data_IF_195190432024
#
_entry.id   IF_195190432024
#
_cell.length_a   1.000
_cell.length_b   1.000
_cell.length_c   1.000
_cell.angle_alpha   90.00
_cell.angle_beta   90.00
_cell.angle_gamma   90.00
#
_symmetry.space_group_name_H-M   'P 1'
#
loop_
_entity.id
_entity.type
_entity.pdbx_description
1 polymer ?
#
# COMPACT_ATOMS: atom_id res chain seq x y z
N UNK A 1 16.16 -23.95 -57.39
CA UNK A 1 15.53 -24.71 -56.79
C UNK A 1 15.85 -25.43 -55.88
N UNK A 2 15.02 -25.28 -54.66
CA UNK A 2 15.90 -25.58 -53.69
C UNK A 2 15.18 -27.01 -52.99
N UNK A 3 15.81 -28.19 -52.94
CA UNK A 3 15.59 -29.20 -52.22
C UNK A 3 15.54 -29.55 -50.65
N UNK A 4 14.14 -29.06 -50.02
CA UNK A 4 13.50 -29.48 -49.02
C UNK A 4 13.15 -30.79 -48.78
N UNK A 5 14.12 -31.44 -48.28
CA UNK A 5 14.18 -32.84 -47.44
C UNK A 5 14.53 -33.91 -46.63
N UNK A 6 15.40 -33.36 -45.73
CA UNK A 6 15.68 -34.34 -45.00
C UNK A 6 15.71 -33.33 -43.24
N UNK A 7 15.06 -33.04 -42.55
CA UNK A 7 15.42 -32.34 -41.36
C UNK A 7 15.35 -33.71 -40.73
N UNK A 8 16.41 -34.36 -39.96
CA UNK A 8 16.90 -35.14 -39.75
C UNK A 8 15.66 -35.76 -38.89
N UNK A 9 14.85 -37.13 -38.42
CA UNK A 9 13.83 -37.28 -37.43
C UNK A 9 14.06 -36.60 -36.20
N UNK A 10 15.67 -37.11 -35.60
CA UNK A 10 16.19 -37.03 -34.21
C UNK A 10 16.02 -35.34 -34.23
N UNK A 11 16.12 -34.02 -34.94
CA UNK A 11 15.85 -32.98 -34.89
C UNK A 11 14.57 -32.49 -34.38
N UNK A 12 13.36 -33.12 -35.32
CA UNK A 12 12.24 -32.94 -35.45
C UNK A 12 11.69 -33.52 -33.80
N UNK A 13 12.19 -35.15 -33.34
CA UNK A 13 11.78 -35.11 -32.17
C UNK A 13 12.77 -34.14 -30.79
N UNK A 14 13.64 -33.67 -31.38
CA UNK A 14 14.24 -32.44 -30.44
C UNK A 14 13.28 -31.09 -30.05
N UNK A 15 12.93 -30.57 -31.24
CA UNK A 15 12.78 -29.45 -31.68
C UNK A 15 10.66 -29.80 -31.12
N UNK A 16 10.28 -30.95 -30.98
CA UNK A 16 9.01 -31.23 -29.91
C UNK A 16 8.81 -31.20 -29.00
N UNK A 17 10.43 -32.11 -27.78
CA UNK A 17 10.83 -31.83 -26.87
C UNK A 17 11.24 -30.96 -26.44
N UNK A 18 11.64 -30.06 -26.88
CA UNK A 18 11.87 -28.76 -26.85
C UNK A 18 10.24 -27.72 -26.45
N UNK A 19 9.79 -28.02 -27.44
CA UNK A 19 7.96 -27.35 -27.61
C UNK A 19 7.24 -27.74 -26.23
N UNK A 20 7.07 -28.91 -25.93
CA UNK A 20 6.82 -29.29 -24.64
C UNK A 20 7.58 -29.74 -23.66
N UNK A 21 8.65 -29.49 -23.45
CA UNK A 21 9.29 -29.06 -21.99
C UNK A 21 10.39 -27.89 -22.15
N UNK A 22 10.55 -27.18 -22.75
CA UNK A 22 11.38 -25.86 -23.03
C UNK A 22 11.02 -25.06 -21.88
N UNK A 23 9.49 -24.71 -21.64
CA UNK A 23 9.39 -23.46 -20.92
C UNK A 23 9.52 -24.35 -19.49
N UNK A 24 8.48 -25.32 -19.57
CA UNK A 24 7.95 -26.28 -17.95
C UNK A 24 9.28 -26.74 -17.37
N UNK A 25 10.54 -27.59 -17.90
CA UNK A 25 11.18 -27.38 -17.29
C UNK A 25 12.24 -26.33 -16.99
N UNK A 26 11.79 -25.47 -17.47
CA UNK A 26 12.67 -23.85 -17.13
C UNK A 26 12.46 -23.83 -16.07
N UNK A 27 10.83 -23.80 -15.70
CA UNK A 27 10.02 -23.04 -14.61
C UNK A 27 9.87 -24.53 -13.57
N UNK A 28 10.02 -25.18 -14.08
CA UNK A 28 10.29 -26.14 -12.64
C UNK A 28 12.08 -26.20 -12.10
N UNK A 29 12.90 -26.22 -13.21
CA UNK A 29 14.45 -25.80 -12.75
C UNK A 29 14.15 -24.57 -11.46
N UNK A 30 13.47 -23.15 -12.35
CA UNK A 30 13.60 -22.53 -11.22
C UNK A 30 12.56 -22.68 -10.38
N UNK A 31 11.40 -23.18 -10.00
CA UNK A 31 11.13 -23.50 -9.28
C UNK A 31 11.58 -24.56 -7.78
N UNK A 32 12.22 -25.31 -8.63
CA UNK A 32 13.28 -26.13 -7.29
C UNK A 32 14.62 -25.51 -7.09
N UNK A 33 14.90 -24.44 -7.92
CA UNK A 33 15.94 -23.61 -6.91
C UNK A 33 15.22 -22.41 -6.52
N UNK A 34 13.86 -22.56 -6.49
CA UNK A 34 13.25 -21.53 -5.39
C UNK A 34 12.88 -22.61 -4.19
N UNK A 35 12.49 -23.43 -4.55
CA UNK A 35 12.36 -24.65 -3.27
C UNK A 35 13.15 -24.78 -2.36
N UNK A 36 14.61 -24.97 -3.36
CA UNK A 36 15.56 -25.11 -2.71
C UNK A 36 16.50 -23.86 -1.92
N UNK A 37 16.08 -22.29 -2.11
CA UNK A 37 16.40 -21.75 -1.52
C UNK A 37 15.88 -20.97 -0.74
N UNK A 38 14.77 -21.79 -0.47
CA UNK A 38 13.90 -20.88 0.30
C UNK A 38 13.76 -21.78 1.90
N UNK A 39 14.75 -22.68 1.63
CA UNK A 39 15.57 -23.42 2.67
C UNK A 39 17.20 -22.98 3.40
N UNK A 40 17.44 -22.21 2.83
CA UNK A 40 18.65 -21.56 3.06
C UNK A 40 18.28 -20.69 4.52
N UNK A 41 19.10 -21.02 5.25
CA UNK A 41 19.21 -20.39 6.98
C UNK A 41 19.40 -18.58 7.00
N UNK A 42 20.46 -18.49 5.67
CA UNK A 42 21.01 -17.06 6.01
C UNK A 42 19.70 -15.96 5.03
N UNK A 43 18.97 -16.74 4.10
CA UNK A 43 17.93 -16.35 3.23
C UNK A 43 17.05 -15.73 4.09
N UNK A 44 16.52 -16.36 4.86
CA UNK A 44 15.59 -16.55 5.97
C UNK A 44 16.21 -15.12 6.87
N UNK A 45 17.17 -14.90 7.23
CA UNK A 45 17.71 -14.15 8.02
C UNK A 45 17.84 -12.75 7.49
N UNK A 46 18.24 -12.92 6.13
CA UNK A 46 18.35 -11.71 5.56
C UNK A 46 16.77 -11.01 5.22
N UNK A 47 16.04 -11.98 4.92
CA UNK A 47 14.00 -11.69 4.47
C UNK A 47 13.87 -10.84 5.75
N UNK A 48 14.37 -11.71 7.15
CA UNK A 48 13.45 -10.84 9.01
C UNK A 48 14.05 -9.62 8.79
N UNK A 49 15.46 -9.36 8.25
CA UNK A 49 15.65 -8.23 8.52
C UNK A 49 15.26 -7.01 7.45
N UNK A 50 14.14 -7.46 6.60
CA UNK A 50 13.34 -6.65 5.45
C UNK A 50 12.07 -6.94 5.62
N UNK A 51 11.39 -7.45 6.76
CA UNK A 51 9.78 -7.49 7.04
C UNK A 51 9.22 -6.34 7.41
N UNK A 52 9.70 -5.57 8.16
CA UNK A 52 9.23 -4.44 9.04
C UNK A 52 9.87 -2.95 7.57
N UNK A 53 10.74 -3.82 7.10
CA UNK A 53 10.29 -2.27 5.99
C UNK A 53 9.87 -2.51 4.52
N UNK A 54 9.41 -3.94 4.33
CA UNK A 54 8.39 -4.10 3.54
C UNK A 54 7.00 -3.80 3.66
N UNK A 55 6.38 -3.66 5.25
CA UNK A 55 5.62 -3.57 5.95
C UNK A 55 5.60 -2.32 5.96
N UNK A 56 6.24 -1.34 6.15
CA UNK A 56 6.35 0.31 6.06
C UNK A 56 6.03 0.52 4.76
N UNK A 57 6.82 -0.06 3.98
CA UNK A 57 6.58 0.20 2.35
C UNK A 57 5.18 -0.06 1.97
N UNK A 58 4.40 -1.42 2.12
CA UNK A 58 3.40 -1.51 2.00
C UNK A 58 2.02 -0.77 2.33
N UNK A 59 2.24 -0.07 4.18
CA UNK A 59 1.50 0.87 4.64
C UNK A 59 1.76 1.98 3.51
N UNK A 60 2.99 2.44 3.40
CA UNK A 60 2.99 3.81 2.62
C UNK A 60 2.27 3.87 1.27
N UNK A 61 2.60 2.83 0.43
CA UNK A 61 1.76 2.63 -0.95
C UNK A 61 0.07 2.52 -0.44
N UNK A 62 -0.45 2.18 0.47
CA UNK A 62 -2.12 2.64 0.93
C UNK A 62 -2.22 3.66 1.55
N UNK A 63 -1.38 4.65 1.97
CA UNK A 63 -1.47 5.91 2.48
C UNK A 63 -1.26 6.93 1.80
N UNK A 64 -0.62 6.52 0.53
CA UNK A 64 -0.37 7.32 -0.79
C UNK A 64 -1.67 7.55 -1.69
N UNK A 65 -2.43 6.15 -1.68
CA UNK A 65 -3.83 5.54 -2.45
C UNK A 65 -4.78 6.71 -1.83
N UNK A 66 -4.57 6.36 -0.48
CA UNK A 66 -5.94 6.82 0.35
C UNK A 66 -5.73 8.20 -0.13
N UNK A 67 -4.37 8.78 0.48
CA UNK A 67 -4.70 10.32 0.20
C UNK A 67 -5.20 11.07 -0.91
N UNK A 68 -5.08 10.00 -2.55
CA UNK A 68 -5.42 10.32 -3.60
C UNK A 68 -6.52 10.65 -4.04
N UNK A 69 -7.76 9.56 -3.29
CA UNK A 69 -8.77 9.67 -2.90
C UNK A 69 -9.33 10.92 -2.26
N UNK A 70 -8.67 11.29 -1.07
CA UNK A 70 -8.99 12.30 -0.05
C UNK A 70 -9.15 13.37 -0.80
N UNK A 71 -7.83 13.69 -1.67
CA UNK A 71 -7.57 15.05 -2.38
C UNK A 71 -8.36 15.00 -3.55
N UNK A 72 -9.20 13.69 -4.25
CA UNK A 72 -10.04 14.24 -5.34
C UNK A 72 -11.52 13.82 -5.18
N UNK A 73 -12.18 13.01 -4.24
CA UNK A 73 -13.05 13.23 -3.73
C UNK A 73 -14.07 13.89 -2.96
N UNK A 74 -15.29 14.03 -3.02
CA UNK A 74 -16.06 14.37 -1.82
C UNK A 74 -16.12 14.41 -0.77
N UNK A 75 -16.09 15.40 0.56
CA UNK A 75 -16.05 14.84 1.42
C UNK A 75 -17.02 13.32 2.00
N UNK A 76 -18.69 13.92 1.37
CA UNK A 76 -19.55 12.52 1.75
C UNK A 76 -19.56 11.38 1.03
N UNK A 77 -18.50 11.36 -0.22
CA UNK A 77 -18.19 9.98 -0.30
C UNK A 77 -16.82 9.41 0.38
N UNK A 78 -16.66 9.94 0.95
CA UNK A 78 -15.06 9.42 1.30
C UNK A 78 -14.93 7.92 1.68
N UNK A 79 -15.66 7.53 3.17
CA UNK A 79 -16.00 6.64 3.82
C UNK A 79 -16.31 5.29 2.87
N UNK A 80 -17.44 5.52 1.92
CA UNK A 80 -17.59 4.50 0.58
C UNK A 80 -16.10 4.27 -0.35
N UNK A 81 -15.61 5.29 -0.56
CA UNK A 81 -14.77 5.37 -1.08
C UNK A 81 -13.07 4.55 -0.99
N UNK A 82 -12.92 4.81 0.70
CA UNK A 82 -11.91 4.14 1.15
C UNK A 82 -12.45 2.64 1.75
N UNK A 83 -13.36 2.24 1.75
CA UNK A 83 -13.98 0.94 2.51
C UNK A 83 -13.38 0.25 0.87
N UNK A 84 -14.10 0.94 -0.29
CA UNK A 84 -14.23 -0.27 -1.64
C UNK A 84 -12.85 -0.33 -1.68
N UNK A 85 -11.76 0.50 -1.17
CA UNK A 85 -10.38 -0.09 -1.55
C UNK A 85 -9.89 -1.40 -1.00
N UNK A 86 -10.54 -1.65 -0.09
CA UNK A 86 -9.92 -3.29 0.80
C UNK A 86 -8.74 -2.98 0.91
N UNK A 87 -8.12 -2.16 1.46
CA UNK A 87 -6.45 -2.26 1.74
C UNK A 87 -5.98 -2.70 3.28
N UNK A 88 -7.40 -2.55 4.30
CA UNK A 88 -7.43 -3.12 5.45
C UNK A 88 -8.83 -3.42 5.47
N UNK A 89 -9.16 -4.61 6.06
CA UNK A 89 -11.14 -5.38 6.34
C UNK A 89 -10.61 -4.56 7.76
N UNK A 90 -9.98 -4.14 8.59
CA UNK A 90 -9.97 -3.84 10.14
C UNK A 90 -10.62 -2.36 10.54
N UNK A 91 -10.04 -1.71 9.07
CA UNK A 91 -9.84 -0.31 9.41
C UNK A 91 -11.59 0.32 9.77
N UNK A 92 -11.65 1.02 10.37
CA UNK A 92 -13.13 1.52 10.54
C UNK A 92 -12.79 3.57 10.37
N UNK A 93 -12.93 3.46 8.43
CA UNK A 93 -12.63 4.62 8.60
C UNK A 93 -13.85 5.85 8.84
N UNK A 94 -15.20 5.38 8.71
CA UNK A 94 -16.24 6.33 9.10
C UNK A 94 -15.89 6.80 10.70
N UNK A 95 -15.41 6.45 11.43
CA UNK A 95 -14.62 6.60 13.01
C UNK A 95 -13.34 7.56 13.01
N UNK A 96 -12.99 7.02 12.10
CA UNK A 96 -11.39 7.44 11.78
C UNK A 96 -11.03 9.09 11.57
N UNK A 97 -12.11 9.13 10.37
CA UNK A 97 -12.39 10.42 9.91
C UNK A 97 -12.92 11.18 10.60
N UNK A 98 -13.94 10.95 11.56
CA UNK A 98 -14.76 11.53 12.35
C UNK A 98 -13.95 12.03 13.29
N UNK A 99 -13.08 11.09 14.07
CA UNK A 99 -12.34 11.32 15.55
C UNK A 99 -10.75 12.39 14.84
N UNK A 100 -10.25 12.16 13.37
CA UNK A 100 -9.14 13.14 12.82
C UNK A 100 -9.79 14.85 12.85
N UNK A 101 -10.86 14.69 12.35
CA UNK A 101 -11.86 16.06 12.57
C UNK A 101 -12.07 16.79 14.04
N UNK A 102 -12.76 15.72 14.52
CA UNK A 102 -12.67 16.27 16.20
C UNK A 102 -11.46 16.55 17.20
N UNK A 103 -10.57 16.13 17.11
CA UNK A 103 -8.88 15.98 17.52
C UNK A 103 -8.63 17.70 17.10
N UNK A 104 -8.86 17.78 15.47
CA UNK A 104 -8.12 19.06 14.93
C UNK A 104 -8.86 20.36 15.56
N UNK A 105 -10.33 20.29 15.39
CA UNK A 105 -10.97 21.27 16.09
C UNK A 105 -11.08 20.99 17.89
N UNK A 106 -10.99 20.08 18.44
CA UNK A 106 -10.64 20.19 19.91
C UNK A 106 -9.95 21.44 20.18
N UNK A 107 -8.46 20.85 19.84
CA UNK A 107 -7.53 22.27 19.68
C UNK A 107 -8.00 23.70 19.66
N UNK A 108 -8.90 23.82 19.19
CA UNK A 108 -9.97 25.47 18.73
C UNK A 108 -11.26 25.83 19.73
N UNK A 109 -10.36 26.81 20.52
CA UNK A 109 -11.39 26.97 21.91
C UNK A 109 -12.94 27.37 21.79
N UNK A 110 -12.82 27.90 20.18
CA UNK A 110 -14.58 28.30 19.91
C UNK A 110 -14.70 27.66 18.95
N UNK A 111 -14.59 26.21 18.50
CA UNK A 111 -15.15 24.92 17.88
C UNK A 111 -16.03 23.99 18.75
N UNK A 112 -16.77 24.37 20.39
CA UNK A 112 -17.52 23.73 20.82
C UNK A 112 -18.75 23.09 20.24
N UNK A 113 -19.73 24.02 19.28
CA UNK A 113 -20.60 23.70 18.44
C UNK A 113 -20.59 22.71 17.75
N UNK A 114 -19.34 22.73 16.54
CA UNK A 114 -19.24 22.41 15.61
C UNK A 114 -18.61 20.77 16.30
N UNK A 115 -18.14 20.65 17.24
CA UNK A 115 -17.50 19.23 17.59
C UNK A 115 -19.07 18.14 17.82
N UNK A 116 -19.85 19.43 18.93
CA UNK A 116 -21.20 18.61 19.04
C UNK A 116 -22.05 17.96 18.08
N UNK A 117 -21.64 18.81 16.72
CA UNK A 117 -22.53 17.84 15.38
C UNK A 117 -21.40 16.47 14.38
N UNK A 118 -19.77 16.89 15.24
CA UNK A 118 -19.48 15.80 14.21
C UNK A 118 -19.12 14.63 15.51
N UNK A 119 -19.45 14.71 16.00
CA UNK A 119 -19.70 12.94 17.53
C UNK A 119 -21.38 13.02 17.05
N UNK A 120 -22.27 13.52 16.71
CA UNK A 120 -23.42 12.56 16.22
C UNK A 120 -23.88 12.29 15.00
N UNK A 121 -23.25 13.40 14.18
CA UNK A 121 -23.55 12.68 12.85
C UNK A 121 -22.99 11.89 12.17
N UNK A 122 -22.97 11.28 11.21
CA UNK A 122 -22.42 10.64 10.46
C UNK A 122 -21.55 11.33 9.28
N UNK A 123 -20.54 10.63 8.61
CA UNK A 123 -19.41 11.36 8.66
C UNK A 123 -19.83 11.92 7.05
N UNK A 124 -20.38 10.65 6.49
CA UNK A 124 -21.19 11.10 5.14
C UNK A 124 -21.88 12.17 5.23
N UNK A 125 -22.68 12.71 5.99
CA UNK A 125 -23.59 13.95 6.26
C UNK A 125 -23.29 15.43 6.97
N UNK A 126 -21.73 14.80 7.40
CA UNK A 126 -21.18 16.04 8.32
C UNK A 126 -21.40 17.52 7.82
N UNK A 127 -21.19 17.16 6.25
CA UNK A 127 -20.76 18.84 6.11
C UNK A 127 -22.08 19.16 5.81
N UNK A 128 -23.22 18.63 5.08
CA UNK A 128 -24.50 18.99 5.10
C UNK A 128 -25.50 20.00 6.57
N UNK A 129 -24.72 19.17 7.53
CA UNK A 129 -25.52 19.01 8.76
C UNK A 129 -24.43 20.33 9.58
N UNK A 130 -23.29 20.63 9.26
CA UNK A 130 -23.04 21.68 9.78
C UNK A 130 -23.36 22.91 8.58
N UNK A 131 -23.64 22.78 7.43
CA UNK A 131 -23.82 24.36 6.81
C UNK A 131 -25.03 24.25 7.03
N UNK A 132 -26.23 23.48 7.22
CA UNK A 132 -27.45 23.41 7.83
C UNK A 132 -27.54 24.04 9.62
N UNK A 133 -26.55 23.99 10.39
CA UNK A 133 -26.70 24.67 11.01
C UNK A 133 -26.20 25.54 11.53
N UNK A 134 -25.02 26.03 10.78
CA UNK A 134 -24.62 27.36 10.79
C UNK A 134 -24.76 28.27 9.39
N UNK A 135 -25.58 28.89 9.29
CA UNK A 135 -26.24 29.08 7.21
C UNK A 135 -25.35 30.79 7.56
N UNK A 136 -24.65 31.04 8.74
CA UNK A 136 -24.07 32.36 8.49
C UNK A 136 -22.68 32.71 8.61
N UNK A 137 -21.92 31.24 8.74
CA UNK A 137 -20.50 30.74 8.67
C UNK A 137 -19.91 31.13 7.40
N UNK A 138 -18.84 32.21 7.75
CA UNK A 138 -18.42 32.87 6.84
C UNK A 138 -16.93 31.85 5.63
N UNK A 139 -16.17 30.29 6.33
CA UNK A 139 -15.97 29.92 5.77
C UNK A 139 -16.34 28.55 5.16
N UNK A 140 -15.48 27.52 4.60
CA UNK A 140 -16.21 26.43 4.38
C UNK A 140 -15.91 25.03 4.86
N UNK A 141 -16.80 24.45 5.50
CA UNK A 141 -16.42 23.21 6.01
C UNK A 141 -16.07 22.16 5.30
N UNK A 142 -16.25 22.01 3.34
CA UNK A 142 -15.93 21.37 3.19
C UNK A 142 -14.24 21.43 2.65
N UNK A 143 -14.28 22.42 2.87
CA UNK A 143 -12.26 22.67 2.15
C UNK A 143 -11.90 22.84 3.80
N UNK A 144 -12.29 22.92 4.72
CA UNK A 144 -11.99 22.62 6.15
C UNK A 144 -11.54 21.62 6.20
N UNK A 145 -12.69 20.57 6.30
CA UNK A 145 -12.44 19.26 6.58
C UNK A 145 -11.58 18.28 5.92
N UNK A 146 -11.50 19.07 4.66
CA UNK A 146 -10.50 18.13 3.81
C UNK A 146 -9.29 18.84 3.77
N UNK A 147 -8.39 19.90 4.22
CA UNK A 147 -7.58 20.06 4.82
C UNK A 147 -7.32 19.47 5.87
N UNK A 148 -7.68 19.49 6.64
CA UNK A 148 -7.48 19.09 7.90
C UNK A 148 -7.31 17.24 7.49
N UNK A 149 -8.14 16.60 6.86
CA UNK A 149 -7.53 15.14 6.29
C UNK A 149 -6.75 14.91 5.30
N UNK A 150 -6.32 16.08 4.60
CA UNK A 150 -5.09 15.78 3.55
C UNK A 150 -3.66 15.96 4.53
N UNK A 151 -3.80 17.35 5.51
CA UNK A 151 -2.59 17.08 6.31
C UNK A 151 -1.84 15.62 7.18
N UNK A 152 -3.59 15.36 7.49
CA UNK A 152 -3.29 13.88 8.79
C UNK A 152 -2.82 13.03 8.03
N UNK A 153 -2.81 12.72 6.45
CA UNK A 153 -2.81 11.51 5.70
C UNK A 153 -1.05 11.49 5.17
N UNK A 154 -0.87 13.12 4.64
CA UNK A 154 0.85 13.70 4.57
C UNK A 154 1.46 13.50 5.65
N UNK A 155 1.22 13.55 7.33
CA UNK A 155 1.87 13.34 8.03
C UNK A 155 2.32 12.21 8.41
N UNK A 156 0.83 11.63 8.45
CA UNK A 156 1.40 9.89 8.51
C UNK A 156 2.56 9.06 7.16
N UNK A 157 1.83 10.00 6.05
CA UNK A 157 3.07 9.23 5.00
C UNK A 157 4.61 9.66 5.32
N UNK A 158 5.11 11.08 5.38
CA UNK A 158 5.97 11.25 6.35
C UNK A 158 6.95 10.16 7.75
N UNK A 159 6.05 10.49 8.92
CA UNK A 159 6.40 9.02 9.47
C UNK A 159 6.72 7.69 8.29
N UNK A 160 5.86 7.03 8.14
CA UNK A 160 6.05 6.11 7.34
C UNK A 160 7.49 6.08 6.54
N UNK A 161 7.84 6.93 6.04
CA UNK A 161 9.31 7.33 5.20
C UNK A 161 10.29 7.77 6.30
N UNK A 162 9.94 7.67 7.42
CA UNK A 162 10.78 8.17 8.23
C UNK A 162 11.37 6.68 8.58
N UNK A 163 10.44 5.62 8.96
CA UNK A 163 10.55 4.37 9.24
C UNK A 163 11.70 3.91 8.64
N UNK A 164 11.04 3.74 7.37
CA UNK A 164 11.23 2.93 6.26
C UNK A 164 13.18 3.29 6.35
N UNK A 165 13.34 4.83 6.20
CA UNK A 165 14.78 4.71 6.19
C UNK A 165 15.43 4.92 7.79
N UNK A 166 15.23 4.68 8.89
CA UNK A 166 15.44 3.89 9.69
C UNK A 166 16.14 2.43 9.28
N UNK A 167 14.72 1.62 9.12
CA UNK A 167 15.02 -0.01 8.55
C UNK A 167 16.43 0.06 7.72
N UNK A 168 16.11 0.98 6.46
CA UNK A 168 17.46 0.72 5.88
C UNK A 168 18.62 1.41 6.16
N UNK A 169 18.79 1.83 7.09
CA UNK A 169 19.81 2.24 8.47
C UNK A 169 20.93 1.18 9.05
N UNK A 170 19.32 0.25 9.31
CA UNK A 170 19.85 -0.79 10.12
C UNK A 170 20.40 -1.66 9.35
N UNK A 171 19.97 -2.20 8.23
CA UNK A 171 20.58 -3.00 6.98
C UNK A 171 21.93 -2.59 6.54
N UNK A 172 22.10 -1.46 6.81
CA UNK A 172 23.17 -0.88 6.08
C UNK A 172 24.45 -0.97 6.99
N UNK A 173 23.95 -1.12 8.45
CA UNK A 173 25.12 -0.88 9.72
C UNK A 173 25.44 -2.25 10.31
N UNK A 174 24.39 -3.19 9.28
CA UNK A 174 24.55 -5.10 9.29
C UNK A 174 25.65 -4.83 8.11
N UNK A 175 26.07 -4.07 7.52
CA UNK A 175 26.65 -4.28 6.12
C UNK A 175 26.24 -5.18 4.86
N UNK A 176 24.81 -4.84 4.93
CA UNK A 176 24.57 -5.39 3.52
C UNK A 176 23.82 -4.61 3.30
N UNK A 177 24.08 -4.08 1.36
CA UNK A 177 22.85 -3.40 0.78
C UNK A 177 21.46 -3.71 0.52
N UNK A 178 20.49 -2.37 0.68
CA UNK A 178 19.13 -2.48 0.97
C UNK A 178 18.40 -3.28 -0.16
N UNK A 179 18.82 -2.87 -1.39
CA UNK A 179 18.78 -3.79 -2.44
C UNK A 179 18.60 -4.84 -2.72
N UNK A 180 19.93 -5.64 -1.88
CA UNK A 180 20.02 -6.82 -1.42
C UNK A 180 18.93 -7.49 -0.90
N UNK A 181 19.09 -6.70 0.46
CA UNK A 181 17.98 -7.60 1.35
C UNK A 181 16.60 -7.55 0.70
N UNK A 182 15.87 -6.37 0.19
CA UNK A 182 15.00 -5.77 -0.93
C UNK A 182 14.59 -7.29 -1.39
N UNK A 183 15.67 -7.85 -2.00
CA UNK A 183 15.69 -9.05 -3.50
C UNK A 183 15.46 -10.27 -2.67
N UNK A 184 16.36 -10.77 -1.54
CA UNK A 184 16.35 -11.98 -1.02
C UNK A 184 14.68 -12.12 -0.23
N UNK A 185 14.03 -11.20 0.13
CA UNK A 185 12.85 -10.78 1.12
C UNK A 185 11.79 -11.38 -0.09
N UNK A 186 11.84 -10.32 -1.44
CA UNK A 186 11.05 -11.11 -2.45
C UNK A 186 11.10 -12.43 -3.11
N UNK A 187 12.15 -13.22 -2.86
CA UNK A 187 12.71 -14.49 -3.24
C UNK A 187 12.25 -15.16 -2.45
N UNK A 188 12.61 -15.12 -1.26
CA UNK A 188 11.94 -15.87 0.14
C UNK A 188 10.67 -15.87 -0.13
N UNK A 189 9.61 -14.73 0.20
CA UNK A 189 8.15 -15.13 -0.16
C UNK A 189 7.69 -15.33 -1.60
N UNK A 190 8.70 -15.39 -2.56
CA UNK A 190 8.01 -15.71 -3.87
C UNK A 190 7.23 -14.37 -4.06
N UNK A 191 7.75 -13.46 -4.04
CA UNK A 191 6.89 -12.20 -4.65
C UNK A 191 7.65 -11.96 -5.82
N UNK A 192 7.28 -11.52 -6.70
CA UNK A 192 8.02 -11.22 -8.43
C UNK A 192 7.98 -9.51 -8.21
#
# INVERSE_FOLDING_TARGET
>A
MADKGTKRYMELQMEELKETYGSEEKDRIAAEERASRAGNPKDAEIAALYEDCAEYEADLEAFESELAIIEERDPSELVAALDAQKVDSERAYAQELKKIVEHAWEAEADREAYLNIVKEAEFSELIEKLNNAFPGYSGDFKEEIRSILIERWKMLIEIKKEHIKEEISEIKVRGLKPGFAKRIYKQYHGIE
#
